data_IF_609380797731
#
_entry.id   IF_609380797731
#
_cell.length_a   1.000
_cell.length_b   1.000
_cell.length_c   1.000
_cell.angle_alpha   90.00
_cell.angle_beta   90.00
_cell.angle_gamma   90.00
#
_symmetry.space_group_name_H-M   'P 1'
#
loop_
_entity.id
_entity.type
_entity.pdbx_description
1 polymer ?
#
# COMPACT_ATOMS: atom_id res chain seq x y z
N UNK A 1 -12.49 7.00 -6.87
CA UNK A 1 -11.93 6.52 -5.30
C UNK A 1 -10.50 6.75 -5.47
N UNK A 2 -10.26 7.31 -3.61
CA UNK A 2 -8.73 7.68 -2.98
C UNK A 2 -8.14 6.56 -2.64
N UNK A 3 -6.88 6.08 -2.42
CA UNK A 3 -6.30 5.50 -1.81
C UNK A 3 -6.32 5.77 0.19
N UNK A 4 -6.59 6.99 -0.38
CA UNK A 4 -6.29 7.61 1.23
C UNK A 4 -7.99 7.10 2.00
N UNK A 5 -9.11 7.00 1.23
CA UNK A 5 -9.99 6.47 1.52
C UNK A 5 -10.73 5.61 1.94
N UNK A 6 -9.35 4.07 1.77
CA UNK A 6 -9.61 2.66 1.65
C UNK A 6 -9.40 2.57 3.73
N UNK A 7 -10.03 2.15 4.40
CA UNK A 7 -9.71 1.21 5.92
C UNK A 7 -8.31 0.93 6.04
N UNK A 8 -7.77 1.13 6.89
CA UNK A 8 -6.49 0.80 7.34
C UNK A 8 -5.25 1.62 6.53
N UNK A 9 -5.56 2.81 5.47
CA UNK A 9 -4.61 3.33 4.29
C UNK A 9 -4.24 4.61 5.23
N UNK A 10 -3.92 4.64 6.49
CA UNK A 10 -3.37 5.64 7.38
C UNK A 10 -2.36 6.44 7.41
N UNK A 11 -1.06 5.54 6.76
CA UNK A 11 0.22 5.72 6.17
C UNK A 11 0.18 6.87 5.00
N UNK A 12 -1.18 6.84 3.83
CA UNK A 12 -1.22 7.34 2.70
C UNK A 12 -1.31 8.89 3.40
N UNK A 13 -2.60 9.30 4.17
CA UNK A 13 -2.49 10.82 4.52
C UNK A 13 -1.77 11.10 5.55
N UNK A 14 -0.49 10.54 5.52
CA UNK A 14 1.13 11.14 6.20
C UNK A 14 1.85 11.56 5.57
N UNK A 15 2.11 10.32 4.40
CA UNK A 15 3.50 10.32 3.14
C UNK A 15 3.05 10.97 2.19
N UNK A 16 1.56 11.42 1.59
CA UNK A 16 1.17 12.12 0.40
C UNK A 16 0.28 13.42 1.06
N UNK A 17 0.91 14.57 0.50
CA UNK A 17 -0.13 15.49 1.00
C UNK A 17 -1.31 15.88 0.31
N UNK A 18 -1.50 15.50 -0.67
CA UNK A 18 -2.81 15.51 -1.79
C UNK A 18 -3.52 13.42 -1.86
N UNK A 19 -4.95 13.68 -1.91
CA UNK A 19 -4.93 12.62 -2.37
C UNK A 19 -4.64 11.26 -3.29
N UNK A 20 -4.79 10.35 -3.10
CA UNK A 20 -4.03 9.81 -4.46
C UNK A 20 -5.01 8.67 -4.73
N UNK A 21 -5.44 8.82 -6.29
CA UNK A 21 -6.60 8.19 -6.69
C UNK A 21 -6.08 6.82 -7.25
N UNK A 22 -7.15 5.96 -6.79
CA UNK A 22 -6.86 4.05 -7.38
C UNK A 22 -6.75 3.94 -8.67
N UNK A 23 -5.78 3.90 -9.15
CA UNK A 23 -5.32 3.73 -10.43
C UNK A 23 -4.35 1.99 -10.60
N UNK A 24 -3.27 2.48 -11.63
CA UNK A 24 -2.60 1.73 -12.10
C UNK A 24 -1.49 1.09 -10.59
N UNK A 25 -0.98 -0.34 -10.44
CA UNK A 25 -0.15 -0.51 -9.53
C UNK A 25 0.51 -1.54 -10.39
N UNK A 26 1.85 -1.58 -10.08
CA UNK A 26 2.80 -2.94 -10.36
C UNK A 26 2.88 -3.66 -8.82
N UNK A 27 2.29 -5.15 -9.30
CA UNK A 27 2.03 -6.00 -7.96
C UNK A 27 3.47 -7.00 -8.89
N UNK A 28 4.45 -7.22 -7.57
CA UNK A 28 5.57 -7.85 -7.38
C UNK A 28 5.81 -8.89 -6.46
N UNK A 29 4.69 -9.06 -5.80
CA UNK A 29 4.84 -10.44 -4.42
C UNK A 29 3.29 -10.78 -4.23
N UNK A 30 2.77 -12.06 -4.27
CA UNK A 30 1.40 -12.25 -4.20
C UNK A 30 1.82 -13.87 -2.89
N UNK A 31 1.79 -13.46 -1.24
CA UNK A 31 1.98 -14.77 -0.61
C UNK A 31 0.62 -14.68 0.19
N UNK A 32 0.61 -16.05 -0.17
CA UNK A 32 -0.77 -17.06 0.50
C UNK A 32 -0.11 -18.04 1.83
N UNK A 33 -0.36 -17.19 2.99
CA UNK A 33 0.16 -18.07 4.45
C UNK A 33 -1.05 -18.99 4.81
N UNK A 34 -0.91 -19.68 5.17
CA UNK A 34 -1.81 -20.79 5.62
C UNK A 34 -1.87 -21.39 6.76
N UNK A 35 -0.81 -21.09 7.41
CA UNK A 35 -0.55 -20.89 9.13
C UNK A 35 -1.32 -19.87 9.18
N UNK A 36 -1.07 -18.57 8.80
CA UNK A 36 -1.38 -17.24 9.51
C UNK A 36 -3.33 -16.92 8.98
N UNK A 37 -3.50 -17.96 8.37
CA UNK A 37 -4.85 -17.67 7.22
C UNK A 37 -5.20 -16.43 6.46
N UNK A 38 -3.91 -16.12 5.95
CA UNK A 38 -3.73 -14.75 5.29
C UNK A 38 -3.79 -14.79 3.63
N UNK A 39 -4.17 -13.46 3.01
CA UNK A 39 -3.36 -13.12 1.81
C UNK A 39 -3.21 -11.86 1.56
N UNK A 40 -1.53 -12.24 1.13
CA UNK A 40 -1.46 -10.78 0.99
C UNK A 40 -0.64 -10.41 -0.28
N UNK A 41 -0.59 -9.13 -0.59
CA UNK A 41 -0.20 -8.47 -2.21
C UNK A 41 0.53 -7.60 -1.94
N UNK A 42 1.65 -7.36 -2.29
CA UNK A 42 2.47 -6.68 -2.40
C UNK A 42 2.84 -5.77 -4.03
N UNK A 43 2.65 -4.30 -3.77
CA UNK A 43 2.98 -3.67 -4.67
C UNK A 43 3.23 -2.33 -4.90
N UNK A 44 3.27 -1.49 -6.04
CA UNK A 44 3.96 -0.33 -5.93
C UNK A 44 3.14 0.44 -6.99
N UNK A 45 2.78 1.87 -6.60
CA UNK A 45 1.61 2.56 -7.28
C UNK A 45 2.54 3.14 -8.12
N UNK A 46 2.38 3.19 -9.79
CA UNK A 46 2.59 3.57 -10.72
C UNK A 46 2.40 4.85 -10.82
N UNK A 47 3.88 5.83 -10.92
CA UNK A 47 3.83 6.78 -11.44
C UNK A 47 3.88 8.03 -10.40
N UNK A 48 3.47 7.34 -8.85
CA UNK A 48 3.39 7.70 -7.46
C UNK A 48 4.14 7.79 -6.89
N UNK A 49 4.84 8.75 -6.24
CA UNK A 49 5.72 8.63 -4.98
C UNK A 49 5.17 9.75 -4.33
N UNK A 50 5.36 9.16 -2.95
CA UNK A 50 5.47 10.02 -1.65
C UNK A 50 6.02 11.19 -1.68
N UNK A 51 5.11 12.49 -1.69
CA UNK A 51 5.89 13.82 -1.30
C UNK A 51 6.30 14.26 -0.02
N UNK A 52 6.38 13.86 1.32
CA UNK A 52 6.51 14.04 2.29
C UNK A 52 6.81 12.20 3.17
N UNK A 53 7.82 12.00 2.68
CA UNK A 53 8.30 10.67 3.22
C UNK A 53 8.90 10.62 4.71
N UNK A 54 8.25 9.49 5.50
CA UNK A 54 8.86 9.38 6.76
C UNK A 54 10.44 9.41 6.57
N UNK A 55 11.29 10.05 7.77
CA UNK A 55 12.54 10.22 7.88
C UNK A 55 13.34 8.77 7.76
N UNK A 56 12.56 7.86 7.98
CA UNK A 56 13.53 6.61 8.01
C UNK A 56 13.33 5.82 6.43
N UNK A 57 12.57 6.62 5.74
CA UNK A 57 11.96 5.95 4.14
C UNK A 57 13.36 6.40 3.03
N UNK A 58 13.64 5.17 2.47
CA UNK A 58 14.94 5.57 1.14
C UNK A 58 14.17 6.06 0.52
N UNK A 59 14.45 7.04 -0.38
CA UNK A 59 13.66 8.22 -1.31
C UNK A 59 13.36 7.13 -2.46
N UNK A 60 12.49 7.45 -3.31
CA UNK A 60 11.62 6.49 -4.41
C UNK A 60 10.76 5.12 -3.61
N UNK A 61 10.48 5.50 -2.42
CA UNK A 61 9.72 4.05 -1.81
C UNK A 61 8.59 4.12 -1.89
N UNK A 62 8.02 3.34 -2.31
CA UNK A 62 6.23 3.72 -2.75
C UNK A 62 5.75 2.12 -2.32
N UNK A 63 6.19 1.25 -1.42
CA UNK A 63 6.08 0.15 -0.95
C UNK A 63 4.53 -0.26 -0.91
N UNK A 64 3.71 -0.86 -1.28
CA UNK A 64 2.18 -0.74 -0.64
C UNK A 64 2.03 -2.11 -0.67
N UNK A 65 1.32 -2.28 0.59
CA UNK A 65 0.90 -3.90 0.52
C UNK A 65 -0.33 -3.99 1.06
N UNK A 66 -1.61 -4.81 1.04
CA UNK A 66 -2.93 -4.75 1.14
C UNK A 66 -3.08 -6.32 1.52
N UNK A 67 -4.28 -6.88 2.35
CA UNK A 67 -4.13 -8.06 2.59
C UNK A 67 -5.78 -8.71 3.24
N UNK A 68 -6.24 -10.13 3.31
CA UNK A 68 -7.45 -10.48 4.08
C UNK A 68 -7.19 -11.42 4.92
N UNK A 69 -7.28 -10.88 5.60
CA UNK A 69 -7.75 -12.70 6.64
C UNK A 69 -8.82 -13.26 6.16
N UNK A 70 -8.47 -14.18 6.67
CA UNK A 70 -9.06 -15.71 6.02
C UNK A 70 -9.75 -16.40 6.92
N UNK A 71 -9.60 -16.67 8.19
CA UNK A 71 -9.94 -16.62 9.44
C UNK A 71 -11.52 -17.13 10.05
N UNK A 72 -12.06 -16.20 9.07
CA UNK A 72 -13.80 -15.95 9.07
C UNK A 72 -14.23 -15.23 10.65
#
# INVERSE_FOLDING_TARGET
MYWNDIDGSILFNKVFTKSIEVNEIDVFDIKIDREAATVTISFDLVNELPDNPLPKWVKGYNRCRCGINCSG
#
